data_IF_195611060953
#
_entry.id   IF_195611060953
#
_cell.length_a   1.000
_cell.length_b   1.000
_cell.length_c   1.000
_cell.angle_alpha   90.00
_cell.angle_beta   90.00
_cell.angle_gamma   90.00
#
_symmetry.space_group_name_H-M   'P 1'
#
loop_
_entity.id
_entity.type
_entity.pdbx_description
1 polymer ?
#
# COMPACT_ATOMS: atom_id res chain seq x y z
N UNK A 1 14.14 32.40 25.61
CA UNK A 1 13.73 31.04 25.79
C UNK A 1 14.52 30.58 24.34
N UNK A 2 15.67 29.32 24.03
CA UNK A 2 16.31 29.25 23.51
C UNK A 2 14.94 28.79 21.99
N UNK A 3 15.16 29.68 20.64
CA UNK A 3 14.52 28.98 19.73
C UNK A 3 15.52 28.17 18.83
N UNK A 4 14.98 26.61 18.86
CA UNK A 4 15.71 25.80 17.94
C UNK A 4 14.95 25.69 16.37
N UNK A 5 15.62 25.53 15.17
CA UNK A 5 14.88 24.86 13.92
C UNK A 5 14.96 23.93 14.02
N UNK A 6 13.80 23.95 13.06
CA UNK A 6 12.77 22.60 13.12
C UNK A 6 13.41 22.22 11.51
N UNK A 7 13.85 21.38 10.58
CA UNK A 7 14.05 20.45 9.87
C UNK A 7 12.84 19.47 9.52
N UNK A 8 12.29 19.67 8.78
CA UNK A 8 11.26 18.15 8.59
C UNK A 8 11.82 16.99 8.01
N UNK A 9 12.92 17.52 7.40
CA UNK A 9 13.49 15.92 7.00
C UNK A 9 14.08 15.13 8.33
N UNK A 10 14.84 15.73 9.22
CA UNK A 10 15.24 15.16 10.41
C UNK A 10 14.44 14.63 11.56
N UNK A 11 12.78 15.75 11.44
CA UNK A 11 11.41 15.31 12.26
C UNK A 11 11.13 14.55 11.07
N UNK A 12 11.17 14.01 10.12
CA UNK A 12 10.75 12.97 9.36
C UNK A 12 11.42 11.61 9.51
N UNK A 13 13.00 11.91 10.18
CA UNK A 13 13.10 10.43 10.56
C UNK A 13 12.85 9.38 11.41
N UNK A 14 12.09 9.87 12.10
CA UNK A 14 11.75 9.98 13.73
C UNK A 14 10.52 9.51 13.80
N UNK A 15 9.90 7.73 13.75
CA UNK A 15 8.77 7.56 13.71
C UNK A 15 7.75 7.82 14.56
N UNK A 16 6.54 8.70 14.69
CA UNK A 16 5.81 9.73 15.20
C UNK A 16 5.18 8.78 16.56
N UNK A 17 4.88 9.28 17.60
CA UNK A 17 4.36 8.38 18.86
C UNK A 17 2.96 8.53 18.34
N UNK A 18 2.18 7.19 19.07
CA UNK A 18 0.82 7.23 19.17
C UNK A 18 0.87 8.64 20.17
N UNK A 19 -0.83 8.72 19.89
CA UNK A 19 -1.60 9.71 21.05
C UNK A 19 -1.15 9.23 22.16
N UNK A 20 -1.34 7.84 22.84
CA UNK A 20 -1.08 7.42 24.27
C UNK A 20 0.72 8.22 24.94
N UNK A 21 1.31 7.19 24.01
CA UNK A 21 2.91 7.64 24.25
C UNK A 21 3.13 8.82 24.14
N UNK A 22 2.22 9.96 23.37
CA UNK A 22 3.20 11.55 23.25
C UNK A 22 1.80 11.95 24.69
N UNK A 23 0.66 11.46 25.14
CA UNK A 23 0.77 12.08 26.21
C UNK A 23 1.22 11.44 27.49
N UNK A 24 1.66 10.24 27.52
CA UNK A 24 2.69 9.39 28.45
C UNK A 24 3.74 10.46 28.45
N UNK A 25 4.72 11.32 27.85
CA UNK A 25 5.80 11.58 27.82
C UNK A 25 5.61 12.96 28.11
N UNK A 26 4.60 13.50 28.00
CA UNK A 26 4.13 14.72 28.16
C UNK A 26 3.96 14.91 29.38
N UNK A 27 3.10 13.85 30.46
CA UNK A 27 2.94 14.07 31.86
C UNK A 27 4.34 13.72 32.26
N UNK A 28 4.84 12.59 31.82
CA UNK A 28 6.72 12.77 32.88
C UNK A 28 7.14 13.66 32.40
N UNK A 29 7.30 14.45 31.95
CA UNK A 29 7.77 15.76 31.71
C UNK A 29 7.12 16.96 32.48
N UNK A 30 5.74 16.91 32.61
CA UNK A 30 5.57 18.06 33.40
C UNK A 30 5.69 17.55 35.26
N UNK A 31 6.01 16.18 35.32
CA UNK A 31 5.95 15.30 36.62
C UNK A 31 7.37 15.71 37.21
N UNK A 32 8.33 16.10 36.15
CA UNK A 32 9.45 16.13 37.02
C UNK A 32 9.56 16.99 36.68
N UNK A 33 8.86 18.57 35.94
CA UNK A 33 9.02 20.08 36.09
C UNK A 33 10.60 20.50 35.21
N UNK A 34 11.31 19.71 34.38
CA UNK A 34 12.55 19.68 34.01
C UNK A 34 12.94 18.40 32.77
N UNK A 35 13.20 19.12 31.71
CA UNK A 35 14.21 18.00 30.77
C UNK A 35 15.02 17.40 31.42
N UNK A 36 14.85 16.16 31.62
CA UNK A 36 15.93 15.49 32.01
C UNK A 36 17.78 15.04 31.04
N UNK A 37 17.28 14.81 29.94
CA UNK A 37 18.02 14.41 28.87
C UNK A 37 17.94 15.88 27.71
N UNK A 38 19.35 16.66 27.44
CA UNK A 38 19.04 17.10 26.92
C UNK A 38 18.52 16.85 24.69
N UNK A 39 18.11 18.26 24.78
CA UNK A 39 17.72 18.11 23.02
C UNK A 39 18.80 18.30 22.28
N UNK A 40 19.26 17.19 21.26
CA UNK A 40 20.48 17.51 20.59
C UNK A 40 20.28 18.39 19.28
N UNK A 41 21.33 19.58 18.62
CA UNK A 41 21.22 20.48 17.88
C UNK A 41 22.24 20.00 17.48
N UNK A 42 22.41 20.44 15.51
CA UNK A 42 23.62 21.10 15.19
C UNK A 42 22.95 21.74 14.29
N UNK A 43 24.12 23.06 14.40
CA UNK A 43 24.32 24.28 14.16
C UNK A 43 22.79 25.03 14.47
N UNK A 44 22.26 24.81 15.64
CA UNK A 44 20.72 25.57 16.20
C UNK A 44 19.60 24.82 15.51
N UNK A 45 20.03 23.82 14.69
CA UNK A 45 18.62 22.98 14.19
C UNK A 45 18.23 21.57 15.20
N UNK A 46 17.64 21.38 15.25
CA UNK A 46 16.97 20.11 16.05
C UNK A 46 17.46 18.80 15.36
N UNK A 47 18.15 17.88 16.29
CA UNK A 47 18.51 16.96 15.41
C UNK A 47 17.45 15.32 16.01
N UNK A 48 17.66 15.23 17.68
CA UNK A 48 16.73 14.33 18.27
C UNK A 48 16.49 14.91 19.09
N UNK A 49 14.91 14.55 19.42
CA UNK A 49 13.88 15.16 20.78
C UNK A 49 12.93 16.08 20.30
N UNK A 50 12.25 15.85 18.67
CA UNK A 50 11.38 16.50 18.63
C UNK A 50 9.92 16.76 19.32
N UNK A 51 9.46 15.25 19.99
CA UNK A 51 8.85 15.13 20.34
C UNK A 51 8.68 16.55 21.56
N UNK A 52 9.93 15.79 22.36
CA UNK A 52 10.33 16.52 23.62
C UNK A 52 10.15 17.84 23.73
N UNK A 53 10.95 19.07 22.21
CA UNK A 53 10.72 20.34 21.75
C UNK A 53 8.76 20.35 21.60
N UNK A 54 8.37 19.52 20.82
CA UNK A 54 6.83 20.05 20.95
C UNK A 54 6.10 20.24 22.08
N UNK A 55 6.91 19.06 22.80
CA UNK A 55 5.97 19.64 24.64
C UNK A 55 6.27 20.91 25.22
N UNK A 56 7.63 21.41 25.28
CA UNK A 56 8.37 21.98 25.42
C UNK A 56 7.57 23.52 24.57
N UNK A 57 7.40 23.78 23.85
CA UNK A 57 6.56 24.36 22.95
C UNK A 57 5.24 24.98 23.98
N UNK A 58 4.62 24.14 24.15
CA UNK A 58 3.36 24.25 24.86
C UNK A 58 3.89 24.56 26.37
N UNK A 59 5.12 24.36 26.93
CA UNK A 59 5.63 24.33 28.70
C UNK A 59 6.12 25.37 28.63
N UNK A 60 6.36 26.72 28.39
CA UNK A 60 7.56 27.43 28.03
C UNK A 60 8.13 27.83 29.57
N UNK A 61 7.57 27.32 30.88
CA UNK A 61 7.91 27.50 32.17
C UNK A 61 9.14 26.36 32.27
N UNK A 62 8.93 25.28 31.50
CA UNK A 62 9.46 24.23 31.84
C UNK A 62 11.11 24.39 31.30
N UNK A 63 12.42 24.29 32.00
CA UNK A 63 13.63 24.81 31.80
C UNK A 63 14.06 23.17 30.81
N UNK A 64 15.30 23.53 29.94
CA UNK A 64 15.67 22.34 29.00
C UNK A 64 17.11 22.72 28.54
N UNK A 65 18.03 21.87 28.11
CA UNK A 65 19.28 22.11 27.93
C UNK A 65 19.36 21.56 26.77
N UNK A 66 20.59 21.83 25.59
CA UNK A 66 20.59 21.52 24.60
C UNK A 66 22.49 20.87 24.26
N UNK A 67 22.37 19.57 23.57
CA UNK A 67 23.63 19.46 23.63
C UNK A 67 24.08 19.27 21.95
N UNK A 68 25.12 20.12 21.70
CA UNK A 68 25.53 20.44 20.80
C UNK A 68 26.32 19.17 19.52
N UNK A 69 26.07 18.53 19.12
CA UNK A 69 26.84 17.87 17.97
C UNK A 69 27.33 17.98 16.55
N UNK A 70 29.03 17.50 16.38
CA UNK A 70 29.63 18.10 15.32
C UNK A 70 29.24 17.14 14.27
N UNK A 71 28.88 17.71 13.31
CA UNK A 71 28.88 16.64 11.97
C UNK A 71 29.55 17.47 10.89
N UNK A 72 29.80 16.72 9.80
CA UNK A 72 30.28 17.20 8.64
C UNK A 72 29.42 17.36 7.28
N UNK A 73 28.57 16.41 7.43
CA UNK A 73 27.00 16.98 6.39
C UNK A 73 25.40 16.66 6.92
N UNK A 74 25.09 17.26 6.12
CA UNK A 74 23.51 16.48 6.26
C UNK A 74 23.00 15.17 6.51
N UNK A 75 23.57 14.44 5.96
CA UNK A 75 23.97 13.03 5.70
C UNK A 75 24.35 11.98 6.42
N UNK A 76 25.30 12.71 7.14
CA UNK A 76 25.97 12.25 8.39
C UNK A 76 24.59 12.16 9.97
N UNK A 77 24.13 13.70 9.77
CA UNK A 77 22.64 13.37 10.69
C UNK A 77 21.69 13.23 10.47
N UNK A 78 21.52 12.69 9.03
CA UNK A 78 20.12 11.64 8.69
C UNK A 78 20.62 10.15 9.51
N UNK A 79 21.70 9.84 8.98
CA UNK A 79 22.43 8.47 9.44
C UNK A 79 22.72 8.12 11.08
N UNK A 80 22.58 8.95 11.56
CA UNK A 80 22.90 9.24 13.31
C UNK A 80 21.50 8.96 14.09
N UNK A 81 20.43 10.33 13.06
CA UNK A 81 19.05 10.25 13.32
C UNK A 81 18.83 8.66 13.80
N UNK A 82 19.05 8.21 12.53
CA UNK A 82 18.10 6.58 12.23
C UNK A 82 19.08 5.59 13.24
N UNK A 83 20.15 5.14 13.30
CA UNK A 83 20.97 4.92 14.77
C UNK A 83 20.88 5.17 15.49
N UNK A 84 20.25 6.34 16.20
CA UNK A 84 20.08 6.73 17.40
C UNK A 84 18.72 6.09 17.85
N UNK A 85 17.76 6.47 16.76
CA UNK A 85 16.62 5.46 17.00
C UNK A 85 16.38 4.02 17.07
N UNK A 86 17.20 3.43 15.99
CA UNK A 86 17.41 1.90 16.11
C UNK A 86 18.09 1.30 17.63
N UNK A 87 18.75 2.27 18.26
CA UNK A 87 19.46 1.82 19.95
C UNK A 87 18.46 1.85 20.87
N UNK A 88 17.03 2.13 20.96
CA UNK A 88 15.84 2.28 21.43
C UNK A 88 15.66 0.92 21.41
N UNK A 89 14.89 0.13 22.79
CA UNK A 89 14.67 -0.53 23.63
C UNK A 89 13.20 -1.44 23.20
N UNK A 90 12.36 -0.11 22.97
CA UNK A 90 11.08 -0.20 22.46
C UNK A 90 10.50 -0.53 20.97
N UNK A 91 11.51 -0.68 20.04
CA UNK A 91 10.79 -0.85 18.87
C UNK A 91 10.16 -1.90 18.31
N UNK A 92 8.62 -1.60 17.44
CA UNK A 92 8.03 -2.60 17.46
C UNK A 92 9.33 -3.54 15.65
N UNK A 93 8.63 -4.44 15.64
CA UNK A 93 9.76 -4.79 14.51
C UNK A 93 9.50 -4.74 13.30
N UNK A 94 8.05 -4.01 12.55
CA UNK A 94 7.78 -3.08 11.39
C UNK A 94 8.88 -1.37 11.89
N UNK A 95 8.72 -1.23 13.22
CA UNK A 95 9.53 0.60 13.48
C UNK A 95 11.25 -0.24 12.95
N UNK A 96 11.83 -1.07 13.30
CA UNK A 96 12.82 -1.52 13.48
C UNK A 96 13.07 -1.44 12.18
N UNK A 97 12.60 -2.93 11.12
CA UNK A 97 12.50 -2.81 10.09
C UNK A 97 12.88 -1.61 9.26
N UNK A 98 11.86 -0.67 9.25
CA UNK A 98 11.92 0.55 8.66
C UNK A 98 12.79 1.85 8.63
N UNK A 99 13.44 1.66 9.91
CA UNK A 99 14.50 2.41 11.01
C UNK A 99 15.18 2.14 10.04
N UNK A 100 16.09 0.75 10.02
CA UNK A 100 17.08 0.04 9.17
C UNK A 100 17.27 0.45 7.57
N UNK A 101 16.14 0.74 6.97
CA UNK A 101 16.03 0.63 5.52
C UNK A 101 16.27 2.07 5.44
N UNK A 102 15.76 3.16 6.87
CA UNK A 102 16.03 4.73 6.51
C UNK A 102 17.94 5.06 6.82
N UNK A 103 18.34 4.08 7.56
CA UNK A 103 19.55 4.01 7.74
C UNK A 103 20.52 3.95 6.64
N UNK A 104 20.30 2.50 5.75
CA UNK A 104 20.62 2.42 4.84
C UNK A 104 20.83 3.20 3.11
N UNK A 105 19.65 3.67 3.25
CA UNK A 105 19.44 5.17 1.90
C UNK A 105 19.74 6.14 2.46
N UNK A 106 19.97 6.58 4.23
CA UNK A 106 20.98 7.70 4.27
C UNK A 106 22.42 7.52 4.24
N UNK A 107 23.03 6.39 4.35
CA UNK A 107 24.77 6.21 4.39
C UNK A 107 24.38 5.59 2.79
N UNK A 108 23.83 5.11 2.42
CA UNK A 108 24.10 5.10 0.66
C UNK A 108 24.59 6.56 -0.05
N UNK A 109 23.45 7.36 0.31
CA UNK A 109 23.58 8.52 -0.69
C UNK A 109 24.86 9.53 0.00
N UNK A 110 25.15 9.46 1.02
CA UNK A 110 26.55 9.97 1.60
C UNK A 110 27.61 9.51 0.79
N UNK A 111 28.20 8.08 0.52
CA UNK A 111 29.05 7.16 -0.17
C UNK A 111 28.74 7.47 -1.97
N UNK A 112 27.07 7.35 -2.44
CA UNK A 112 27.53 7.82 -3.61
C UNK A 112 27.83 9.06 -4.50
N UNK A 113 27.69 10.19 -3.60
CA UNK A 113 28.20 11.28 -4.00
C UNK A 113 29.34 11.25 -4.39
N UNK A 114 30.67 10.59 -3.72
CA UNK A 114 31.89 10.50 -3.56
C UNK A 114 32.25 9.40 -4.51
N UNK A 115 31.67 8.91 -5.54
CA UNK A 115 31.95 8.15 -6.53
C UNK A 115 30.89 8.55 -7.76
N UNK A 116 30.64 9.95 -7.73
CA UNK A 116 30.25 10.00 -9.40
C UNK A 116 31.15 11.11 -10.26
N UNK A 117 31.37 10.57 -11.22
CA UNK A 117 31.81 11.40 -12.43
C UNK A 117 33.69 11.42 -12.37
N UNK A 118 34.34 10.58 -12.73
CA UNK A 118 35.93 11.10 -13.84
C UNK A 118 35.57 10.51 -14.52
N UNK A 119 35.27 11.63 -15.49
CA UNK A 119 34.95 11.81 -17.44
C UNK A 119 36.49 11.33 -17.86
N UNK A 120 36.89 11.00 -19.12
CA UNK A 120 37.82 10.61 -19.52
C UNK A 120 37.65 11.34 -20.88
N UNK A 121 38.45 11.64 -21.79
CA UNK A 121 39.12 12.99 -22.94
C UNK A 121 37.54 12.94 -24.06
N UNK A 122 37.12 10.81 -24.21
CA UNK A 122 36.49 11.22 -25.27
C UNK A 122 35.43 10.79 -24.83
N UNK A 123 34.49 11.11 -23.79
CA UNK A 123 32.96 11.47 -24.23
C UNK A 123 32.15 9.89 -23.66
N UNK A 124 32.92 8.81 -23.42
CA UNK A 124 32.22 7.24 -23.50
C UNK A 124 31.46 7.09 -21.83
N UNK A 125 30.09 7.35 -21.82
CA UNK A 125 29.68 6.72 -20.69
C UNK A 125 30.04 4.85 -20.59
N UNK A 126 30.84 4.92 -19.94
CA UNK A 126 30.97 3.22 -19.48
C UNK A 126 30.09 3.46 -18.41
N UNK A 127 28.85 2.85 -18.73
CA UNK A 127 27.92 2.09 -17.36
C UNK A 127 28.99 0.78 -16.52
N UNK A 128 29.63 1.36 -16.07
CA UNK A 128 29.91 0.59 -14.95
C UNK A 128 29.26 -0.96 -14.60
N UNK A 129 29.11 -1.71 -15.31
CA UNK A 129 28.59 -3.03 -14.85
C UNK A 129 30.11 -3.97 -14.48
N UNK A 130 30.48 -3.57 -12.97
CA UNK A 130 31.56 -3.67 -12.62
C UNK A 130 31.32 -4.44 -11.19
N UNK A 131 31.05 -5.54 -10.85
CA UNK A 131 31.27 -6.46 -9.64
C UNK A 131 32.54 -5.80 -8.52
N UNK A 132 32.96 -4.70 -9.00
CA UNK A 132 33.97 -4.08 -8.40
C UNK A 132 34.57 -4.65 -6.41
N UNK A 133 34.43 -5.90 -6.12
CA UNK A 133 35.73 -6.26 -5.24
C UNK A 133 37.01 -5.13 -4.89
N UNK A 134 37.30 -4.03 -4.53
CA UNK A 134 37.80 -2.75 -4.52
C UNK A 134 38.01 -3.09 -2.54
N UNK A 135 38.68 -3.74 -2.20
CA UNK A 135 39.49 -3.17 -0.54
C UNK A 135 38.80 -3.04 0.38
N UNK A 136 38.76 -3.88 1.20
CA UNK A 136 38.64 -3.33 2.95
C UNK A 136 37.91 -2.09 3.51
N UNK A 137 36.82 -2.01 2.50
CA UNK A 137 35.82 -1.26 3.61
C UNK A 137 34.35 -1.90 4.01
N UNK A 138 33.80 -2.67 4.46
CA UNK A 138 32.77 -3.06 4.57
C UNK A 138 31.19 -2.52 3.87
N UNK A 139 30.66 -3.38 3.14
CA UNK A 139 30.17 -2.38 2.34
C UNK A 139 29.14 -1.99 3.15
N UNK A 140 28.50 -1.05 3.08
CA UNK A 140 27.55 -0.30 3.90
C UNK A 140 26.46 -1.04 4.84
N UNK A 141 25.87 -2.44 3.84
CA UNK A 141 24.92 -2.88 4.39
C UNK A 141 25.51 -4.29 4.95
N UNK A 142 26.59 -4.91 5.27
CA UNK A 142 27.36 -5.70 6.08
C UNK A 142 27.55 -4.97 7.51
N UNK A 143 28.36 -3.85 7.33
CA UNK A 143 28.31 -3.02 8.36
C UNK A 143 26.94 -2.55 9.47
N UNK A 144 25.83 -2.26 8.51
CA UNK A 144 24.38 -1.84 9.12
C UNK A 144 23.95 -3.24 9.50
N UNK A 145 24.53 -4.84 9.05
CA UNK A 145 23.62 -5.88 9.40
C UNK A 145 24.45 -6.35 10.93
N UNK A 146 25.41 -5.78 10.84
CA UNK A 146 26.27 -6.39 12.22
C UNK A 146 25.61 -5.54 13.03
N UNK A 147 26.08 -3.70 13.03
CA UNK A 147 25.37 -3.33 13.99
C UNK A 147 23.61 -3.90 14.69
N UNK A 148 22.99 -3.79 14.06
CA UNK A 148 21.10 -4.30 13.85
C UNK A 148 21.81 -5.69 14.36
N UNK A 149 22.60 -6.31 14.24
CA UNK A 149 22.18 -8.19 14.57
C UNK A 149 21.16 -8.94 13.56
N UNK A 150 21.46 -8.55 12.61
CA UNK A 150 20.81 -8.66 11.23
C UNK A 150 21.36 -9.52 10.09
N UNK A 151 20.92 -10.13 9.10
CA UNK A 151 21.72 -10.24 7.84
C UNK A 151 21.87 -8.93 6.80
N UNK A 152 22.88 -9.05 5.62
CA UNK A 152 22.53 -8.34 4.75
C UNK A 152 21.56 -8.62 3.86
N UNK A 153 21.05 -9.65 3.77
CA UNK A 153 19.87 -9.56 2.60
C UNK A 153 18.57 -9.20 3.25
N UNK A 154 18.16 -9.21 5.02
CA UNK A 154 17.35 -8.45 5.66
C UNK A 154 17.78 -6.59 5.31
N UNK A 155 18.75 -6.14 5.58
CA UNK A 155 19.23 -4.60 4.95
C UNK A 155 18.31 -4.35 3.85
N UNK A 156 18.65 -5.19 2.76
CA UNK A 156 18.36 -4.81 1.68
C UNK A 156 16.35 -5.19 1.67
N UNK A 157 16.33 -5.87 1.70
CA UNK A 157 14.98 -6.20 2.65
C UNK A 157 13.95 -5.03 3.08
N UNK A 158 14.75 -4.26 4.04
CA UNK A 158 14.52 -2.89 4.39
C UNK A 158 14.29 -1.82 3.88
N UNK A 159 15.13 -1.75 3.24
CA UNK A 159 15.09 -0.75 2.35
C UNK A 159 14.19 -0.72 1.31
N UNK A 160 13.73 -1.87 0.93
CA UNK A 160 12.52 -2.38 -0.02
C UNK A 160 11.01 -1.93 0.83
N UNK A 161 11.04 -2.65 1.94
CA UNK A 161 10.07 -2.07 2.46
C UNK A 161 9.75 -0.80 3.18
N UNK A 162 10.79 -0.18 3.62
CA UNK A 162 10.46 1.08 4.05
C UNK A 162 10.26 2.08 2.94
N UNK A 163 10.76 1.77 1.65
CA UNK A 163 10.20 2.74 0.19
C UNK A 163 8.96 2.47 -0.09
N UNK A 164 8.02 1.08 0.76
CA UNK A 164 6.64 0.88 0.30
C UNK A 164 6.12 1.85 1.19
N UNK A 165 6.38 1.49 2.62
CA UNK A 165 5.57 2.81 3.75
C UNK A 165 5.80 4.06 3.33
N UNK A 166 6.77 4.89 2.31
CA UNK A 166 7.07 6.17 2.26
C UNK A 166 6.18 5.85 0.43
N UNK A 167 6.21 5.23 -0.01
CA UNK A 167 5.18 5.70 -0.80
C UNK A 167 3.59 5.62 -0.48
N UNK A 168 3.57 4.64 0.91
CA UNK A 168 1.71 4.38 1.32
C UNK A 168 1.82 5.96 1.97
N UNK A 169 2.62 6.68 2.06
CA UNK A 169 3.00 7.73 3.25
C UNK A 169 2.01 9.16 1.98
N UNK A 170 2.98 9.19 0.98
CA UNK A 170 2.42 9.82 0.48
C UNK A 170 1.32 10.27 -0.58
N UNK A 171 0.47 8.92 -0.99
CA UNK A 171 -0.67 8.43 -1.36
C UNK A 171 -1.42 8.81 -0.54
N UNK A 172 -1.64 8.56 0.92
CA UNK A 172 -2.44 8.41 2.10
C UNK A 172 -1.58 8.73 3.13
N UNK A 173 -1.67 10.02 3.42
CA UNK A 173 -1.01 10.91 4.69
C UNK A 173 -1.47 10.03 5.82
N UNK A 174 -0.54 10.04 6.95
CA UNK A 174 -0.87 9.14 8.21
C UNK A 174 -0.72 7.49 8.13
N UNK A 175 -0.42 7.19 6.30
CA UNK A 175 -0.27 6.03 6.62
C UNK A 175 0.77 4.82 6.81
N UNK A 176 2.01 5.69 7.02
CA UNK A 176 3.22 5.35 7.95
C UNK A 176 2.92 5.01 9.17
N UNK A 177 2.60 5.72 10.14
CA UNK A 177 1.81 6.11 11.33
C UNK A 177 1.03 4.24 11.45
N UNK A 178 0.05 4.27 10.62
CA UNK A 178 -0.55 3.23 11.05
C UNK A 178 -0.74 1.88 10.68
N UNK A 179 0.55 1.62 9.42
CA UNK A 179 1.51 0.46 9.06
C UNK A 179 2.10 0.38 10.86
N UNK A 180 3.26 1.34 10.71
CA UNK A 180 4.18 0.93 11.97
C UNK A 180 4.07 0.40 13.18
N UNK A 181 2.36 1.01 13.24
CA UNK A 181 1.99 0.84 14.70
C UNK A 181 0.71 -0.32 14.66
N UNK A 182 0.63 -1.27 13.38
CA UNK A 182 -0.19 -2.52 13.29
C UNK A 182 -1.72 -1.74 13.24
N UNK A 183 -2.05 -0.78 13.01
CA UNK A 183 -3.62 -0.41 13.15
C UNK A 183 -4.08 -1.01 11.97
N UNK A 184 -3.18 -0.84 10.58
CA UNK A 184 -3.68 -1.42 9.07
C UNK A 184 -2.31 -2.50 8.80
N UNK A 185 -2.83 -3.85 8.97
CA UNK A 185 -1.95 -4.95 8.89
C UNK A 185 -1.65 -5.15 7.10
N UNK A 186 -0.47 -4.91 7.02
CA UNK A 186 -0.10 -5.38 5.65
C UNK A 186 1.04 -6.44 5.62
N UNK A 187 1.86 -7.18 4.62
CA UNK A 187 2.35 -7.89 4.76
C UNK A 187 4.07 -7.42 4.55
N UNK A 188 5.51 -7.66 4.84
CA UNK A 188 6.37 -6.89 4.10
C UNK A 188 6.79 -7.77 2.30
N UNK A 189 5.84 -8.40 1.86
CA UNK A 189 5.97 -8.63 0.49
C UNK A 189 5.12 -7.76 0.16
N UNK A 190 3.85 -7.65 0.09
CA UNK A 190 2.83 -5.94 -0.32
C UNK A 190 3.18 -5.18 0.07
N UNK A 191 4.53 -4.74 1.30
CA UNK A 191 5.42 -3.66 0.76
C UNK A 191 6.22 -3.44 -0.27
N UNK A 192 7.14 -4.03 -0.34
CA UNK A 192 7.91 -4.71 -1.54
C UNK A 192 7.26 -4.86 -2.94
N UNK A 193 6.10 -5.20 -2.86
CA UNK A 193 4.94 -5.18 -4.39
C UNK A 193 4.97 -3.33 -4.78
N UNK A 194 4.50 -2.81 -3.44
CA UNK A 194 3.94 -1.50 -3.96
C UNK A 194 5.06 -0.44 -4.20
N UNK A 195 6.82 -1.12 -3.60
CA UNK A 195 8.01 -0.62 -3.41
C UNK A 195 8.12 -0.31 -4.86
N UNK A 196 8.21 -1.79 -6.17
CA UNK A 196 8.22 -2.41 -7.37
C UNK A 196 7.40 -1.58 -8.56
N UNK A 197 6.47 -1.26 -7.58
CA UNK A 197 5.00 -1.14 -8.84
C UNK A 197 5.26 0.65 -9.53
N UNK A 198 5.19 0.42 -10.51
CA UNK A 198 5.55 1.96 -11.51
C UNK A 198 4.97 2.43 -11.01
N UNK A 199 4.61 4.16 -11.17
CA UNK A 199 4.29 5.34 -10.42
C UNK A 199 2.83 5.15 -10.79
N UNK A 200 2.38 4.99 -11.85
CA UNK A 200 0.68 5.55 -12.36
C UNK A 200 0.28 3.93 -11.99
N UNK A 201 0.50 2.93 -11.16
CA UNK A 201 0.18 1.49 -10.83
C UNK A 201 0.18 1.63 -9.67
N UNK A 202 0.47 2.43 -8.46
CA UNK A 202 0.76 2.77 -6.87
C UNK A 202 -0.73 2.91 -6.53
N UNK A 203 -0.97 3.80 -7.38
CA UNK A 203 -2.47 3.95 -6.28
C UNK A 203 -3.35 2.52 -6.29
N UNK A 204 -3.26 2.07 -7.44
CA UNK A 204 -4.04 0.87 -7.68
C UNK A 204 -3.40 -0.34 -6.27
N UNK A 205 -2.22 -0.09 -6.79
CA UNK A 205 -1.65 -1.25 -5.62
C UNK A 205 -1.98 -1.55 -4.04
N UNK A 206 -2.30 -0.02 -4.23
CA UNK A 206 -1.87 0.08 -2.67
C UNK A 206 -3.37 -0.27 -2.35
N UNK A 207 -4.59 0.27 -2.93
CA UNK A 207 -5.68 -0.10 -2.69
C UNK A 207 -6.26 -2.01 -2.48
N UNK A 208 -5.56 -2.36 -3.73
CA UNK A 208 -5.38 -4.19 -3.39
C UNK A 208 -4.68 -5.01 -2.32
N UNK A 209 -3.60 -4.14 -1.55
CA UNK A 209 -3.12 -4.05 -0.60
C UNK A 209 -4.07 -4.12 0.34
N UNK A 210 -4.59 -2.99 0.38
CA UNK A 210 -5.74 -2.21 1.72
C UNK A 210 -7.15 -3.72 1.73
N UNK A 211 -7.46 -3.74 0.87
CA UNK A 211 -8.52 -4.26 0.35
C UNK A 211 -8.39 -5.70 -0.13
N UNK A 212 -7.86 -6.78 0.56
CA UNK A 212 -7.26 -8.40 -0.18
C UNK A 212 -8.76 -9.09 -0.28
N UNK A 213 -9.80 -8.66 0.45
CA UNK A 213 -11.27 -8.75 0.03
C UNK A 213 -11.83 -8.88 -0.73
N UNK A 214 -11.91 -7.65 -1.89
CA UNK A 214 -12.06 -7.59 -3.30
C UNK A 214 -11.61 -8.13 -4.44
N UNK A 215 -10.58 -9.02 -3.50
CA UNK A 215 -9.62 -10.39 -4.36
C UNK A 215 -10.47 -11.49 -4.79
N UNK A 216 -10.95 -12.24 -3.54
CA UNK A 216 -11.57 -13.33 -3.30
C UNK A 216 -12.78 -13.20 -3.89
N UNK A 217 -12.96 -14.39 -4.73
CA UNK A 217 -13.80 -15.19 -5.54
C UNK A 217 -15.06 -15.76 -4.20
N UNK A 218 -15.70 -14.91 -4.44
CA UNK A 218 -17.07 -15.62 -2.74
C UNK A 218 -16.99 -17.25 -3.15
N UNK A 219 -17.28 -17.91 -2.13
CA UNK A 219 -17.03 -19.03 -2.20
C UNK A 219 -18.83 -19.52 -2.42
N UNK A 220 -18.76 -20.43 -3.72
CA UNK A 220 -20.51 -20.88 -3.61
C UNK A 220 -20.65 -21.98 -2.27
N UNK A 221 -21.73 -21.69 -2.22
CA UNK A 221 -22.92 -22.46 -1.24
C UNK A 221 -23.11 -23.65 -1.70
N UNK A 222 -24.02 -24.79 -0.73
CA UNK A 222 -23.65 -25.85 -1.26
C UNK A 222 -24.31 -26.66 -2.34
N UNK A 223 -25.40 -25.93 -3.06
CA UNK A 223 -25.96 -25.40 -4.21
C UNK A 223 -25.49 -24.68 -5.01
N UNK A 224 -24.13 -24.53 -5.27
CA UNK A 224 -23.52 -23.86 -6.42
C UNK A 224 -23.49 -22.18 -6.36
N UNK A 225 -24.56 -21.65 -5.57
CA UNK A 225 -25.00 -20.55 -5.52
C UNK A 225 -23.86 -19.28 -4.61
N UNK A 226 -23.68 -18.16 -5.21
CA UNK A 226 -22.92 -17.37 -4.96
C UNK A 226 -23.94 -16.69 -4.11
N UNK A 227 -23.95 -16.77 -2.71
CA UNK A 227 -24.32 -15.58 -1.72
C UNK A 227 -23.46 -14.65 -0.92
N UNK A 228 -24.01 -13.25 -1.41
CA UNK A 228 -22.97 -12.28 -0.41
C UNK A 228 -24.24 -11.19 0.11
N UNK A 229 -24.06 -11.11 1.60
CA UNK A 229 -24.93 -9.99 2.34
C UNK A 229 -25.16 -8.28 1.40
N UNK A 230 -26.23 -8.04 0.87
CA UNK A 230 -26.65 -6.87 0.26
C UNK A 230 -25.94 -6.72 -1.06
N UNK A 231 -25.48 -8.22 -1.63
CA UNK A 231 -25.25 -8.12 -3.28
C UNK A 231 -25.95 -9.10 -3.97
N UNK A 232 -26.69 -8.99 -5.23
CA UNK A 232 -27.47 -10.04 -6.07
C UNK A 232 -26.69 -11.43 -6.19
N UNK A 233 -27.41 -12.52 -5.98
CA UNK A 233 -26.52 -13.66 -5.67
C UNK A 233 -26.35 -13.97 -6.91
N UNK A 234 -25.21 -14.63 -7.89
CA UNK A 234 -24.54 -15.13 -8.59
C UNK A 234 -24.36 -17.02 -8.79
N UNK A 235 -25.59 -17.44 -9.83
CA UNK A 235 -26.02 -18.23 -10.32
C UNK A 235 -25.26 -19.30 -10.99
N UNK A 236 -24.67 -20.67 -10.57
CA UNK A 236 -23.86 -21.26 -11.65
C UNK A 236 -24.25 -21.49 -13.20
N UNK A 237 -23.35 -21.17 -13.78
CA UNK A 237 -23.54 -21.70 -15.51
C UNK A 237 -24.34 -22.89 -14.93
N UNK A 238 -25.33 -23.11 -16.41
CA UNK A 238 -26.22 -24.74 -15.87
C UNK A 238 -25.53 -25.02 -17.54
N UNK A 239 -24.96 -25.68 -17.97
CA UNK A 239 -24.73 -26.15 -19.05
C UNK A 239 -25.67 -27.27 -19.57
N UNK A 240 -26.36 -26.63 -20.73
CA UNK A 240 -27.46 -27.56 -21.44
C UNK A 240 -27.22 -27.69 -22.79
N UNK A 241 -27.55 -29.17 -22.99
CA UNK A 241 -27.23 -29.77 -24.42
C UNK A 241 -28.93 -28.90 -25.28
N UNK A 242 -27.91 -27.94 -26.11
CA UNK A 242 -29.03 -27.24 -26.90
C UNK A 242 -29.03 -28.17 -28.20
N UNK A 243 -30.35 -27.58 -28.80
CA UNK A 243 -31.02 -28.59 -29.69
C UNK A 243 -30.25 -27.88 -31.29
N UNK A 244 -29.38 -26.44 -30.47
CA UNK A 244 -28.84 -26.27 -31.99
C UNK A 244 -27.23 -27.01 -32.50
N UNK A 245 -26.91 -27.27 -30.96
CA UNK A 245 -25.72 -28.19 -31.13
C UNK A 245 -25.55 -29.49 -31.45
N UNK A 246 -26.50 -29.41 -33.38
CA UNK A 246 -26.24 -30.66 -34.17
C UNK A 246 -25.93 -30.22 -35.05
N UNK A 247 -26.03 -31.15 -35.84
CA UNK A 247 -25.64 -31.39 -38.08
C UNK A 247 -26.53 -30.60 -38.58
N UNK A 248 -27.76 -30.24 -37.80
CA UNK A 248 -28.53 -29.74 -38.63
C UNK A 248 -28.47 -28.65 -39.01
N UNK A 249 -27.39 -28.09 -38.96
CA UNK A 249 -27.26 -26.55 -37.97
C UNK A 249 -25.98 -26.00 -38.89
N UNK A 250 -25.71 -25.61 -40.02
CA UNK A 250 -24.44 -25.12 -40.50
C UNK A 250 -23.46 -24.51 -39.47
N UNK A 251 -22.40 -25.30 -39.23
CA UNK A 251 -21.35 -25.57 -38.56
C UNK A 251 -20.73 -23.81 -37.97
N UNK A 252 -20.46 -23.10 -39.40
CA UNK A 252 -20.05 -21.39 -39.32
C UNK A 252 -21.39 -20.77 -38.15
N UNK A 253 -22.46 -20.69 -37.92
CA UNK A 253 -23.25 -20.40 -37.30
C UNK A 253 -23.58 -21.18 -35.87
N UNK A 254 -23.66 -22.70 -35.91
CA UNK A 254 -24.71 -23.51 -34.86
C UNK A 254 -23.68 -22.97 -33.20
N UNK A 255 -22.33 -22.48 -33.12
CA UNK A 255 -22.40 -21.73 -32.09
C UNK A 255 -22.87 -20.84 -31.55
N UNK A 256 -23.12 -19.94 -32.45
CA UNK A 256 -23.83 -18.33 -31.97
C UNK A 256 -25.52 -18.75 -31.69
N UNK A 257 -26.08 -19.77 -32.19
CA UNK A 257 -27.19 -20.22 -32.13
C UNK A 257 -27.18 -20.94 -30.84
N UNK A 258 -26.26 -21.85 -30.27
CA UNK A 258 -25.90 -22.07 -28.74
C UNK A 258 -25.71 -21.08 -27.93
N UNK A 259 -24.90 -20.16 -28.31
CA UNK A 259 -24.90 -18.83 -27.49
C UNK A 259 -26.31 -18.18 -27.19
N UNK A 260 -27.22 -17.84 -27.89
CA UNK A 260 -27.90 -17.14 -28.08
C UNK A 260 -29.09 -17.84 -27.31
N UNK A 261 -29.23 -19.23 -27.42
CA UNK A 261 -30.22 -20.88 -26.20
C UNK A 261 -29.47 -20.43 -25.14
N UNK A 262 -28.54 -20.23 -24.43
CA UNK A 262 -27.85 -20.36 -23.75
C UNK A 262 -28.13 -18.70 -22.92
N UNK A 263 -28.26 -17.69 -23.63
CA UNK A 263 -28.69 -16.54 -22.88
C UNK A 263 -30.48 -16.56 -22.20
N UNK A 264 -31.31 -17.23 -23.04
CA UNK A 264 -32.33 -17.13 -23.27
C UNK A 264 -32.78 -18.41 -21.50
N UNK A 265 -31.80 -19.15 -21.49
CA UNK A 265 -32.04 -20.10 -20.39
C UNK A 265 -31.48 -19.70 -19.21
N UNK A 266 -30.38 -18.81 -19.46
CA UNK A 266 -29.68 -17.90 -17.67
C UNK A 266 -30.55 -16.94 -17.44
N UNK A 267 -31.17 -16.32 -18.50
CA UNK A 267 -32.32 -15.21 -18.25
C UNK A 267 -33.31 -15.92 -17.69
N UNK A 268 -34.34 -17.30 -18.02
CA UNK A 268 -35.26 -18.05 -17.42
C UNK A 268 -35.06 -18.21 -16.14
N UNK A 269 -33.42 -19.15 -15.61
CA UNK A 269 -33.04 -19.59 -14.50
C UNK A 269 -32.83 -18.52 -13.33
N UNK A 270 -32.15 -17.55 -13.75
CA UNK A 270 -31.70 -16.28 -12.48
C UNK A 270 -33.48 -15.77 -12.29
N UNK A 271 -34.36 -15.65 -13.22
CA UNK A 271 -35.80 -14.66 -13.12
C UNK A 271 -36.99 -15.28 -12.31
N UNK A 272 -36.87 -17.08 -12.29
CA UNK A 272 -37.36 -17.97 -11.73
C UNK A 272 -36.79 -18.26 -10.30
N UNK A 273 -35.56 -18.25 -10.07
CA UNK A 273 -34.74 -17.85 -8.63
C UNK A 273 -35.31 -16.76 -8.22
N UNK A 274 -35.07 -16.01 -8.61
CA UNK A 274 -35.46 -14.48 -7.75
C UNK A 274 -36.80 -14.36 -7.64
N UNK A 275 -37.92 -14.65 -8.39
CA UNK A 275 -39.25 -14.59 -8.08
C UNK A 275 -39.37 -15.93 -6.88
N UNK A 276 -38.52 -17.00 -7.03
CA UNK A 276 -39.24 -17.75 -5.96
C UNK A 276 -38.29 -17.41 -3.97
N UNK A 277 -37.06 -16.61 -5.13
CA UNK A 277 -36.48 -16.05 -3.24
C UNK A 277 -37.31 -15.32 -2.77
N UNK A 278 -37.90 -14.11 -3.46
CA UNK A 278 -38.16 -12.61 -3.04
C UNK A 278 -39.35 -13.21 -1.67
N UNK A 279 -39.11 -12.09 -0.60
CA UNK A 279 -40.05 -11.80 0.37
C UNK A 279 -41.60 -11.39 -0.07
N UNK A 280 -42.41 -11.92 0.72
CA UNK A 280 -44.08 -11.87 -0.02
C UNK A 280 -43.99 -10.30 0.28
N UNK A 281 -43.28 -9.28 0.97
CA UNK A 281 -43.41 -7.63 0.88
C UNK A 281 -43.19 -7.29 -0.40
N UNK A 282 -42.00 -7.94 -1.22
CA UNK A 282 -41.50 -7.76 -2.69
C UNK A 282 -42.76 -6.49 -3.44
N UNK A 283 -41.99 -5.58 -3.94
CA UNK A 283 -43.12 -4.33 -4.08
C UNK A 283 -43.28 -5.28 -5.99
N UNK A 284 -44.85 -6.12 -6.12
CA UNK A 284 -45.29 -6.34 -7.36
C UNK A 284 -45.40 -5.38 -8.45
N UNK A 285 -45.41 -3.96 -8.36
CA UNK A 285 -45.65 -3.00 -9.61
C UNK A 285 -43.73 -2.78 -9.89
N UNK A 286 -42.96 -2.55 -8.72
CA UNK A 286 -41.47 -2.65 -9.60
C UNK A 286 -40.89 -4.07 -10.34
N UNK A 287 -41.59 -5.20 -9.62
CA UNK A 287 -41.44 -6.54 -10.56
C UNK A 287 -42.24 -6.44 -11.69
N UNK A 288 -43.21 -6.10 -11.88
CA UNK A 288 -43.92 -5.77 -13.33
C UNK A 288 -43.47 -4.85 -13.98
N UNK A 289 -42.77 -3.47 -13.93
CA UNK A 289 -42.27 -2.40 -14.24
C UNK A 289 -40.88 -3.13 -15.29
N UNK A 290 -39.99 -4.39 -14.34
CA UNK A 290 -39.14 -5.16 -15.15
C UNK A 290 -39.53 -5.90 -15.90
N UNK A 291 -40.12 -6.69 -15.93
CA UNK A 291 -40.89 -7.83 -17.17
C UNK A 291 -41.01 -6.91 -17.90
N UNK A 292 -42.01 -5.66 -18.19
CA UNK A 292 -42.21 -5.02 -19.00
C UNK A 292 -41.21 -4.47 -20.19
N UNK A 293 -40.02 -4.04 -19.77
CA UNK A 293 -38.87 -3.55 -20.33
C UNK A 293 -37.98 -4.71 -20.63
N UNK A 294 -38.11 -6.36 -20.43
CA UNK A 294 -38.14 -7.47 -21.03
C UNK A 294 -38.77 -7.34 -22.15
N UNK A 295 -40.21 -7.50 -21.84
CA UNK A 295 -40.80 -7.83 -23.14
C UNK A 295 -40.88 -7.20 -24.15
N UNK A 296 -40.33 -5.57 -23.98
CA UNK A 296 -40.35 -4.53 -25.08
C UNK A 296 -39.15 -4.78 -25.54
N UNK A 297 -38.51 -5.29 -24.91
CA UNK A 297 -37.14 -5.69 -25.75
C UNK A 297 -36.91 -6.48 -26.60
N UNK A 298 -37.50 -7.66 -25.83
CA UNK A 298 -37.84 -8.46 -26.85
C UNK A 298 -38.74 -8.53 -28.59
N UNK A 299 -39.38 -7.58 -28.16
CA UNK A 299 -40.42 -7.04 -29.48
C UNK A 299 -39.57 -6.38 -30.10
N UNK A 300 -38.61 -5.60 -29.61
CA UNK A 300 -37.84 -4.44 -30.65
C UNK A 300 -36.48 -5.87 -31.46
N UNK A 301 -36.00 -6.76 -30.93
CA UNK A 301 -35.42 -7.56 -31.54
C UNK A 301 -36.15 -8.54 -32.61
N UNK A 302 -37.50 -8.83 -32.14
CA UNK A 302 -38.34 -9.62 -33.11
C UNK A 302 -38.25 -8.81 -34.65
N UNK A 303 -38.90 -7.65 -34.13
CA UNK A 303 -39.48 -6.46 -35.23
C UNK A 303 -37.73 -5.96 -36.12
N UNK A 304 -37.03 -6.06 -35.26
CA UNK A 304 -35.62 -5.97 -36.48
C UNK A 304 -35.31 -6.82 -37.34
N UNK A 305 -35.49 -7.84 -36.71
CA UNK A 305 -35.30 -9.20 -37.73
C UNK A 305 -36.49 -9.31 -38.68
N UNK A 306 -37.81 -8.87 -38.19
CA UNK A 306 -38.77 -8.99 -39.39
C UNK A 306 -38.68 -7.91 -40.57
N UNK A 307 -37.86 -6.45 -40.33
CA UNK A 307 -37.69 -5.55 -40.68
C UNK A 307 -37.04 -5.86 -42.07
N UNK A 308 -35.50 -6.73 -41.49
CA UNK A 308 -34.14 -7.09 -42.32
C UNK A 308 -34.47 -8.07 -43.38
N UNK A 309 -36.08 -8.76 -43.23
CA UNK A 309 -36.36 -9.73 -44.44
C UNK A 309 -37.10 -9.15 -44.92
N UNK A 310 -37.65 -7.71 -44.80
CA UNK A 310 -38.37 -6.82 -45.97
C UNK A 310 -37.44 -6.21 -46.97
N UNK A 311 -36.04 -5.97 -46.80
CA UNK A 311 -35.33 -5.18 -47.13
C UNK A 311 -33.97 -5.87 -47.89
N UNK A 312 -34.12 -6.61 -47.83
CA UNK A 312 -33.59 -8.32 -48.31
C UNK A 312 -34.53 -8.69 -49.94
#
# INVERSE_FOLDING_TARGET
>A
MINLKIDPEFQNQIPPLTDDEYKQLEENILKEGKLLSPLIVWNNTLVDGHNRYAILQKHPEICFSTMPLRFESREEVLAWICKNQLGRRNLTPEQKLFLIGKQYEAEKSSHGEARKESHDENGRFHRSSQTDNSGEAMKTCERIAEENGVSKATVLRASKYMKGVEIAESLIPGMREKILNKQVKVSKADMHRLARANYDARAQTLQEILHPELKVEPKPDADGIIREPGKAPVLPFQKIESVYDSDAYPEEVRHDYVALEHVTTRFRTEFDYLLRTMPDTAQREVILEIIHKHKEYLASLESALAEDEQTA
#
